data_IF_889292447499
#
_entry.id   IF_889292447499
#
_cell.length_a   1.000
_cell.length_b   1.000
_cell.length_c   1.000
_cell.angle_alpha   90.00
_cell.angle_beta   90.00
_cell.angle_gamma   90.00
#
_symmetry.space_group_name_H-M   'P 1'
#
loop_
_entity.id
_entity.type
_entity.pdbx_description
1 polymer ?
#
# COMPACT_ATOMS: atom_id res chain seq x y z
N UNK A 1 -6.25 -16.88 2.21
CA UNK A 1 -6.99 -18.12 2.82
C UNK A 1 -6.58 -19.61 3.59
N UNK A 2 -5.03 -19.45 2.22
CA UNK A 2 -4.34 -20.57 3.08
C UNK A 2 -3.71 -20.26 4.78
N UNK A 3 -3.40 -18.98 4.67
CA UNK A 3 -2.61 -18.36 5.12
C UNK A 3 -3.72 -17.81 7.27
N UNK A 4 -4.87 -17.94 6.64
CA UNK A 4 -5.86 -18.20 8.12
C UNK A 4 -5.66 -19.25 8.31
N UNK A 5 -6.05 -20.76 6.94
CA UNK A 5 -6.02 -21.79 7.55
C UNK A 5 -4.71 -22.10 8.99
N UNK A 6 -3.46 -21.93 7.95
CA UNK A 6 -2.32 -22.00 8.74
C UNK A 6 -2.69 -22.00 10.27
N UNK A 7 -3.21 -20.82 10.86
CA UNK A 7 -3.00 -19.81 11.93
C UNK A 7 -4.15 -20.45 13.07
N UNK A 8 -5.16 -20.66 11.98
CA UNK A 8 -6.42 -21.68 12.90
C UNK A 8 -6.03 -23.05 12.95
N UNK A 9 -5.03 -23.47 12.37
CA UNK A 9 -4.49 -25.09 12.75
C UNK A 9 -3.89 -24.97 13.68
N UNK A 10 -3.18 -23.72 14.25
CA UNK A 10 -2.27 -23.71 15.24
C UNK A 10 -2.76 -23.10 16.42
N UNK A 11 -3.76 -22.86 16.45
CA UNK A 11 -4.90 -22.26 18.02
C UNK A 11 -5.40 -20.66 17.66
N UNK A 12 -4.45 -20.04 16.67
CA UNK A 12 -5.19 -19.20 16.17
C UNK A 12 -6.46 -18.26 16.57
N UNK A 13 -7.33 -17.48 16.95
CA UNK A 13 -8.61 -16.68 16.53
C UNK A 13 -8.46 -16.03 15.52
N UNK A 14 -9.23 -16.16 14.46
CA UNK A 14 -9.53 -15.08 13.40
C UNK A 14 -11.05 -14.39 13.58
N UNK A 15 -10.06 -12.83 13.21
CA UNK A 15 -12.03 -12.44 13.56
C UNK A 15 -11.40 -11.37 12.08
N UNK A 16 -12.81 -10.56 11.33
CA UNK A 16 -12.92 -10.00 10.55
C UNK A 16 -12.91 -9.04 11.13
N UNK A 17 -11.85 -7.91 10.39
CA UNK A 17 -11.35 -6.12 11.29
C UNK A 17 -11.55 -5.69 9.91
N UNK A 18 -12.12 -4.35 9.67
CA UNK A 18 -12.44 -3.51 8.40
C UNK A 18 -12.21 -2.46 8.97
N UNK A 19 -11.48 -1.18 9.25
CA UNK A 19 -10.78 0.10 8.97
C UNK A 19 -11.49 0.98 8.01
N UNK A 20 -12.67 1.47 8.00
CA UNK A 20 -13.39 2.39 7.36
C UNK A 20 -12.29 3.57 7.11
N UNK A 21 -11.42 4.00 8.08
CA UNK A 21 -10.30 5.17 7.75
C UNK A 21 -9.13 4.80 6.78
N UNK A 22 -9.13 3.68 6.37
CA UNK A 22 -7.93 3.19 5.81
C UNK A 22 -7.21 4.32 4.48
N UNK A 23 -8.45 4.29 3.74
CA UNK A 23 -8.39 5.25 2.54
C UNK A 23 -7.62 6.53 2.97
N UNK A 24 -8.47 7.42 4.00
CA UNK A 24 -7.63 8.57 4.47
C UNK A 24 -6.27 8.57 5.28
N UNK A 25 -5.57 7.99 6.13
CA UNK A 25 -4.55 7.28 6.17
C UNK A 25 -3.43 7.85 5.25
N UNK A 26 -4.15 6.56 3.92
CA UNK A 26 -2.97 6.26 2.89
C UNK A 26 -2.61 7.70 1.96
N UNK A 27 -3.95 8.34 1.85
CA UNK A 27 -3.54 9.86 1.70
C UNK A 27 -2.89 10.44 2.09
N UNK A 28 -3.09 11.13 3.68
CA UNK A 28 -2.42 11.97 4.45
C UNK A 28 -0.84 11.57 4.35
N UNK A 29 -1.07 10.27 4.19
CA UNK A 29 0.71 9.78 5.04
C UNK A 29 1.50 10.12 3.31
N UNK A 30 0.65 9.93 2.09
CA UNK A 30 1.44 10.11 0.82
C UNK A 30 1.83 11.55 0.96
N UNK A 31 0.71 12.65 1.40
CA UNK A 31 0.74 13.81 1.30
C UNK A 31 2.04 14.69 1.92
N UNK A 32 2.21 13.89 3.47
CA UNK A 32 3.67 14.33 4.45
C UNK A 32 4.54 13.95 3.39
N UNK A 33 5.23 12.75 2.96
CA UNK A 33 5.85 12.21 1.63
C UNK A 33 6.53 13.46 0.68
N UNK A 34 5.36 14.22 0.69
CA UNK A 34 5.68 15.60 -0.46
C UNK A 34 5.81 16.58 0.37
N UNK A 35 5.78 16.80 2.06
CA UNK A 35 5.93 17.98 2.90
C UNK A 35 6.06 19.57 2.09
N UNK A 36 7.26 19.43 1.46
CA UNK A 36 7.99 20.38 1.14
C UNK A 36 7.74 20.93 -0.54
N UNK A 37 6.79 20.46 -0.86
CA UNK A 37 6.22 20.60 -2.82
C UNK A 37 7.43 20.26 -3.53
N UNK A 38 8.10 18.89 -2.74
CA UNK A 38 8.88 18.16 -3.47
C UNK A 38 10.28 18.98 -3.64
N UNK A 39 10.45 19.91 -3.11
CA UNK A 39 11.79 20.66 -3.54
C UNK A 39 13.12 20.13 -3.57
N UNK A 40 13.30 19.06 -2.43
CA UNK A 40 14.48 18.11 -2.34
C UNK A 40 14.90 17.38 -3.50
N UNK A 41 13.69 16.62 -3.73
CA UNK A 41 13.91 16.38 -5.40
C UNK A 41 14.36 17.22 -6.81
N UNK A 42 13.61 18.03 -6.04
CA UNK A 42 13.94 19.13 -7.83
C UNK A 42 15.02 19.35 -7.47
N UNK A 43 15.93 19.44 -6.30
CA UNK A 43 17.58 20.45 -6.31
C UNK A 43 18.50 18.59 -6.13
N UNK A 44 18.15 17.88 -5.75
CA UNK A 44 18.76 16.74 -5.89
C UNK A 44 19.28 16.27 -7.39
N UNK A 45 17.91 16.11 -8.26
CA UNK A 45 18.11 16.00 -9.90
C UNK A 45 18.58 17.73 -10.49
N UNK A 46 19.23 18.90 -10.26
CA UNK A 46 19.13 19.97 -10.50
C UNK A 46 20.47 19.94 -11.36
N UNK A 47 21.64 18.91 -11.13
CA UNK A 47 22.57 19.34 -11.74
C UNK A 47 23.11 18.46 -13.15
N UNK A 48 21.71 17.89 -13.59
CA UNK A 48 21.98 17.20 -14.69
C UNK A 48 22.29 15.52 -14.75
N UNK A 49 21.84 15.35 -13.25
CA UNK A 49 21.81 13.92 -12.69
C UNK A 49 21.20 13.05 -13.73
N UNK A 50 21.70 11.71 -14.09
CA UNK A 50 20.68 10.62 -15.24
C UNK A 50 19.41 10.48 -14.07
N UNK A 51 18.60 11.08 -14.58
CA UNK A 51 16.82 10.54 -14.63
C UNK A 51 16.29 9.10 -14.99
N UNK A 52 16.30 8.31 -14.21
CA UNK A 52 15.67 7.02 -15.14
C UNK A 52 14.10 7.02 -15.17
N UNK A 53 14.02 6.57 -15.87
CA UNK A 53 12.73 6.52 -16.90
C UNK A 53 11.57 6.53 -15.88
N UNK A 54 11.57 5.67 -15.34
CA UNK A 54 10.55 5.61 -14.36
C UNK A 54 10.28 6.58 -13.46
N UNK A 55 11.53 7.13 -13.15
CA UNK A 55 10.80 8.65 -12.14
C UNK A 55 10.60 9.79 -12.73
N UNK A 56 10.73 9.49 -13.88
CA UNK A 56 10.25 10.72 -14.64
C UNK A 56 9.27 11.76 -14.82
N UNK A 57 7.74 10.32 -14.69
CA UNK A 57 6.41 10.77 -14.17
C UNK A 57 6.28 11.46 -12.99
N UNK A 58 7.20 11.42 -11.92
CA UNK A 58 7.64 11.87 -10.57
C UNK A 58 7.82 13.54 -10.43
N UNK A 59 9.07 13.48 -11.33
CA UNK A 59 10.12 14.51 -11.51
C UNK A 59 9.01 15.36 -12.29
N UNK A 60 8.31 14.77 -13.22
CA UNK A 60 7.32 15.92 -13.55
C UNK A 60 7.07 16.68 -13.00
N UNK A 61 5.83 15.71 -12.09
CA UNK A 61 5.09 16.06 -11.17
C UNK A 61 5.65 17.31 -10.32
N UNK A 62 6.51 17.36 -10.20
CA UNK A 62 7.44 17.91 -9.32
C UNK A 62 7.75 19.70 -9.71
N UNK A 63 7.67 19.50 -10.77
CA UNK A 63 7.82 20.83 -11.71
C UNK A 63 6.08 21.65 -11.80
N UNK A 64 5.53 20.81 -11.98
CA UNK A 64 3.91 21.20 -12.32
C UNK A 64 4.01 22.62 -11.36
N UNK A 65 2.99 23.66 -11.35
CA UNK A 65 2.95 24.64 -9.76
C UNK A 65 1.55 23.95 -9.30
N UNK A 66 1.54 23.73 -7.73
CA UNK A 66 0.82 23.20 -7.16
C UNK A 66 -0.85 23.75 -7.90
N UNK A 67 -1.14 24.97 -7.89
CA UNK A 67 -2.32 25.44 -8.65
C UNK A 67 -2.81 24.59 -9.63
N UNK A 68 -2.02 24.45 -10.54
CA UNK A 68 -2.52 23.62 -11.58
C UNK A 68 -2.72 22.26 -11.45
N UNK A 69 -2.26 21.47 -10.74
CA UNK A 69 -2.02 19.84 -10.06
C UNK A 69 -3.23 20.13 -9.67
N UNK A 70 -3.95 20.74 -8.31
CA UNK A 70 -4.85 20.79 -7.22
C UNK A 70 -6.45 21.51 -7.97
N UNK A 71 -5.94 22.24 -8.52
CA UNK A 71 -7.51 23.23 -9.20
C UNK A 71 -8.21 23.16 -10.64
N UNK A 72 -7.31 22.28 -11.37
CA UNK A 72 -7.37 22.34 -12.40
C UNK A 72 -6.90 21.18 -13.09
N UNK A 73 -6.28 19.91 -12.89
CA UNK A 73 -5.86 18.67 -13.15
C UNK A 73 -6.70 18.01 -12.90
N UNK A 74 -6.55 17.64 -11.25
CA UNK A 74 -6.54 17.18 -10.19
C UNK A 74 -8.75 17.10 -10.57
N UNK A 75 -9.40 18.18 -10.46
CA UNK A 75 -10.65 17.93 -10.61
C UNK A 75 -11.29 17.10 -12.09
N UNK A 76 -10.76 17.34 -12.88
CA UNK A 76 -10.89 17.21 -14.42
C UNK A 76 -10.20 15.48 -14.57
N UNK A 77 -9.84 14.87 -13.98
CA UNK A 77 -9.16 13.54 -13.84
C UNK A 77 -9.88 12.76 -12.77
N UNK A 78 -10.26 13.43 -11.64
CA UNK A 78 -11.05 12.98 -10.96
C UNK A 78 -11.80 11.94 -10.95
N UNK A 79 -12.72 12.00 -12.00
CA UNK A 79 -14.46 10.96 -12.39
C UNK A 79 -13.78 9.67 -12.92
N UNK A 80 -12.77 9.67 -13.66
CA UNK A 80 -12.25 8.96 -14.51
C UNK A 80 -10.70 8.00 -13.47
N UNK A 81 -10.10 8.82 -13.15
CA UNK A 81 -9.09 7.93 -12.53
C UNK A 81 -8.43 8.49 -11.22
N UNK A 82 -9.86 8.47 -10.33
CA UNK A 82 -9.70 9.05 -8.69
C UNK A 82 -8.57 8.54 -8.50
N UNK A 83 -7.83 8.07 -8.42
CA UNK A 83 -6.06 7.70 -7.60
C UNK A 83 -4.89 8.68 -8.07
N UNK A 84 -5.27 8.74 -9.06
CA UNK A 84 -4.39 9.81 -10.03
C UNK A 84 -4.82 11.57 -9.74
N UNK A 85 -5.62 11.80 -9.55
CA UNK A 85 -5.99 13.12 -8.58
C UNK A 85 -5.87 12.89 -7.36
N UNK A 86 -5.85 11.81 -6.34
CA UNK A 86 -5.22 12.06 -5.42
C UNK A 86 -4.02 12.63 -5.44
N UNK A 87 -2.99 11.83 -6.38
CA UNK A 87 -1.35 11.74 -6.04
C UNK A 87 -1.22 13.30 -6.98
N UNK A 88 -2.11 13.94 -7.64
CA UNK A 88 -2.09 15.26 -7.84
C UNK A 88 -1.72 16.24 -6.97
N UNK A 89 -2.90 15.90 -6.23
CA UNK A 89 -3.49 16.32 -4.44
C UNK A 89 -2.15 16.24 -3.72
N UNK A 90 -1.85 15.49 -3.75
CA UNK A 90 -0.65 15.06 -2.69
C UNK A 90 0.53 15.75 -2.23
N UNK A 91 0.49 16.94 -3.63
CA UNK A 91 1.75 17.61 -3.10
C UNK A 91 1.48 18.98 -2.29
N UNK A 92 2.12 19.32 -1.19
CA UNK A 92 1.80 20.06 -0.14
C UNK A 92 2.39 21.12 0.33
N UNK A 93 2.42 21.99 1.23
CA UNK A 93 3.18 23.02 1.51
C UNK A 93 3.68 22.08 3.20
N UNK A 94 4.69 22.39 3.69
CA UNK A 94 5.28 22.68 5.27
C UNK A 94 4.08 23.39 6.19
N UNK A 95 3.35 24.26 5.83
CA UNK A 95 2.22 24.55 6.47
C UNK A 95 0.59 23.62 6.97
N UNK A 96 0.92 23.37 5.28
CA UNK A 96 -0.09 22.06 4.99
C UNK A 96 0.22 20.74 6.18
N UNK A 97 1.55 20.62 6.13
CA UNK A 97 1.86 18.97 6.59
C UNK A 97 1.59 19.15 7.85
N UNK A 98 1.75 20.13 8.58
CA UNK A 98 1.15 20.40 9.97
C UNK A 98 -0.02 20.17 10.13
N UNK A 99 -0.59 20.30 9.64
CA UNK A 99 -2.55 19.84 9.69
C UNK A 99 -2.59 18.67 9.28
N UNK A 100 -1.81 17.65 8.36
CA UNK A 100 -1.92 16.39 7.71
C UNK A 100 -1.45 15.57 9.01
N UNK A 101 -0.09 16.68 9.58
CA UNK A 101 0.54 14.91 10.42
C UNK A 101 -0.68 15.21 11.85
N UNK A 102 -1.37 15.82 12.62
CA UNK A 102 -2.03 16.03 13.25
C UNK A 102 -3.85 15.14 13.01
N UNK A 103 -3.95 15.55 12.14
CA UNK A 103 -5.10 14.03 11.27
C UNK A 103 -4.43 12.86 11.45
N UNK A 104 -3.44 12.20 10.97
CA UNK A 104 -2.91 11.11 11.18
C UNK A 104 -2.83 10.77 12.64
N UNK A 105 -2.00 11.59 13.58
CA UNK A 105 -2.28 11.05 14.98
C UNK A 105 -3.92 10.76 15.16
N UNK A 106 -4.78 11.51 14.57
CA UNK A 106 -5.86 11.43 15.40
C UNK A 106 -6.39 10.30 15.03
N UNK A 107 -6.19 9.79 13.64
CA UNK A 107 -6.79 8.62 13.15
C UNK A 107 -6.10 7.58 13.54
N UNK A 108 -4.52 7.42 14.33
CA UNK A 108 -3.75 6.66 14.66
C UNK A 108 -4.09 6.37 16.41
N UNK A 109 -5.20 7.03 16.93
CA UNK A 109 -5.38 6.97 18.00
C UNK A 109 -7.11 6.22 18.02
N UNK A 110 -7.83 6.65 16.92
CA UNK A 110 -9.08 5.71 16.40
C UNK A 110 -8.61 4.50 16.04
N UNK A 111 -7.23 3.91 15.54
CA UNK A 111 -7.53 2.56 14.97
C UNK A 111 -6.75 2.29 16.79
N UNK A 112 -6.13 3.09 17.29
CA UNK A 112 -5.70 1.69 18.40
C UNK A 112 -7.02 1.55 18.98
N UNK A 113 -7.93 2.44 19.00
CA UNK A 113 -9.09 2.23 20.46
C UNK A 113 -9.83 1.36 18.75
N UNK A 114 -10.19 0.96 18.36
CA UNK A 114 -10.65 -0.10 17.48
C UNK A 114 -10.00 -1.37 17.65
N UNK A 115 -8.90 -1.12 17.81
CA UNK A 115 -7.38 -2.79 17.60
C UNK A 115 -8.11 -3.21 19.06
N UNK A 116 -7.87 -2.11 20.29
CA UNK A 116 -8.29 -2.48 21.88
C UNK A 116 -9.87 -3.34 21.90
N UNK A 117 -10.12 -2.58 21.07
CA UNK A 117 -12.09 -3.06 21.01
C UNK A 117 -12.53 -4.58 20.40
N UNK A 118 -11.39 -4.60 19.62
CA UNK A 118 -11.65 -5.64 18.59
C UNK A 118 -10.30 -6.81 19.46
N UNK A 119 -10.13 -6.77 20.75
CA UNK A 119 -9.11 -7.60 21.01
C UNK A 119 -7.67 -8.25 20.02
N UNK A 120 -7.11 -7.15 19.21
CA UNK A 120 -6.40 -8.06 18.24
C UNK A 120 -5.04 -8.25 18.92
N UNK A 121 -3.90 -8.89 18.41
CA UNK A 121 -2.56 -8.68 18.90
C UNK A 121 -1.93 -8.79 17.32
N UNK A 122 -2.41 -8.78 16.38
CA UNK A 122 -1.59 -8.77 15.05
C UNK A 122 -2.97 -8.75 13.80
N UNK A 123 -2.60 -7.88 12.87
CA UNK A 123 -3.17 -7.80 12.26
C UNK A 123 -2.74 -8.90 10.63
N UNK A 124 -4.03 -9.68 9.71
CA UNK A 124 -2.83 -10.38 8.48
C UNK A 124 -3.90 -9.90 7.88
N UNK A 125 -3.06 -9.43 6.52
CA UNK A 125 -3.68 -8.42 5.32
C UNK A 125 -2.77 -9.29 3.89
N UNK A 126 -3.46 -9.21 2.66
CA UNK A 126 -2.50 -9.11 1.59
C UNK A 126 -1.67 -8.12 1.38
N UNK A 127 -0.18 -8.58 1.44
CA UNK A 127 0.63 -7.73 1.17
C UNK A 127 0.86 -6.41 -0.26
N UNK A 128 0.42 -7.36 -1.24
CA UNK A 128 0.22 -6.23 -2.33
C UNK A 128 -1.09 -6.85 -3.48
N UNK A 129 -1.85 -6.21 -4.07
CA UNK A 129 -3.01 -6.92 -4.89
C UNK A 129 -2.28 -7.97 -6.06
N UNK A 130 -0.96 -7.98 -6.52
CA UNK A 130 -0.62 -8.76 -7.34
C UNK A 130 0.91 -9.46 -6.86
N UNK A 131 1.00 -10.91 -7.60
CA UNK A 131 2.18 -11.27 -7.50
C UNK A 131 3.42 -10.25 -8.09
N UNK A 132 4.71 -10.63 -8.29
CA UNK A 132 5.41 -9.89 -8.92
C UNK A 132 5.31 -9.90 -10.15
N UNK A 133 5.53 -8.09 -10.33
CA UNK A 133 5.34 -7.82 -12.09
C UNK A 133 6.39 -7.35 -12.53
N UNK A 134 6.34 -6.86 -13.89
CA UNK A 134 7.70 -6.48 -14.56
C UNK A 134 8.18 -5.32 -14.08
N UNK A 135 9.39 -4.95 -14.30
CA UNK A 135 10.17 -3.79 -13.64
C UNK A 135 9.40 -2.26 -13.47
N UNK A 136 8.49 -2.07 -14.46
CA UNK A 136 7.42 -0.56 -15.24
C UNK A 136 6.21 -0.86 -14.08
N UNK A 137 6.04 -2.00 -13.66
CA UNK A 137 4.54 -2.28 -13.14
C UNK A 137 4.54 -1.12 -11.85
N UNK A 138 5.05 -1.23 -10.69
CA UNK A 138 5.16 -0.98 -9.77
C UNK A 138 4.54 0.97 -9.67
N UNK A 139 6.04 1.61 -10.72
CA UNK A 139 6.11 2.88 -10.87
C UNK A 139 4.60 3.39 -12.21
N UNK A 140 3.96 2.77 -12.86
CA UNK A 140 2.52 3.12 -13.27
C UNK A 140 1.75 2.79 -12.58
N UNK A 141 2.04 2.02 -11.48
CA UNK A 141 0.46 1.57 -10.61
C UNK A 141 0.43 2.17 -9.12
N UNK A 142 0.82 3.44 -9.17
CA UNK A 142 1.21 4.20 -7.71
C UNK A 142 -0.53 3.66 -6.82
N UNK A 143 -1.03 3.22 -6.96
CA UNK A 143 -2.61 3.58 -6.04
C UNK A 143 -2.50 1.67 -5.57
N UNK A 144 -1.65 1.08 -5.17
CA UNK A 144 -1.34 -0.21 -4.34
C UNK A 144 -0.22 0.17 -3.80
N UNK A 145 0.14 1.87 -3.78
CA UNK A 145 1.18 2.15 -2.57
C UNK A 145 0.33 1.79 -1.00
N UNK A 146 -0.66 1.94 -1.10
CA UNK A 146 -1.70 1.99 0.44
C UNK A 146 -1.34 0.82 0.96
N UNK A 147 -1.15 -0.65 0.47
CA UNK A 147 -0.96 -2.20 0.87
C UNK A 147 -0.24 -1.91 2.23
N UNK A 148 1.07 -1.15 1.64
CA UNK A 148 2.70 -1.12 2.06
C UNK A 148 2.55 0.00 3.12
N UNK A 149 1.87 1.26 2.58
CA UNK A 149 1.84 2.73 2.70
C UNK A 149 1.63 2.68 4.58
N UNK A 150 -0.05 1.95 4.38
CA UNK A 150 -0.67 1.85 5.28
C UNK A 150 0.46 1.59 6.98
N UNK A 151 1.19 1.14 6.99
CA UNK A 151 1.85 0.48 8.00
C UNK A 151 3.29 1.67 8.31
N UNK A 152 3.63 2.14 7.07
CA UNK A 152 4.40 3.12 7.18
C UNK A 152 3.50 4.47 7.37
N UNK A 153 2.81 4.81 7.14
CA UNK A 153 1.81 5.89 8.13
C UNK A 153 1.76 6.00 9.63
N UNK A 154 1.66 4.79 10.01
CA UNK A 154 0.97 4.59 11.29
C UNK A 154 2.91 4.04 12.40
N UNK A 155 4.06 3.79 11.47
CA UNK A 155 4.90 3.33 12.17
C UNK A 155 4.78 1.91 13.23
N UNK A 156 3.84 0.90 12.04
CA UNK A 156 3.63 -0.16 12.77
C UNK A 156 4.85 -1.55 12.30
N UNK A 157 5.55 -1.50 13.51
CA UNK A 157 5.90 -3.33 12.80
C UNK A 157 5.35 -3.62 12.01
N UNK A 158 5.94 -4.35 10.76
CA UNK A 158 4.75 -5.12 9.42
C UNK A 158 6.01 -5.74 9.21
N UNK A 159 5.72 -7.42 8.76
CA UNK A 159 6.81 -8.20 8.14
C UNK A 159 5.77 -9.15 6.95
N UNK A 160 6.25 -9.30 6.03
CA UNK A 160 6.05 -9.87 4.95
C UNK A 160 6.53 -11.26 4.67
N UNK A 161 5.86 -12.74 4.04
CA UNK A 161 5.92 -14.18 4.41
C UNK A 161 5.40 -14.49 3.16
N UNK A 162 5.93 -15.31 2.61
CA UNK A 162 5.57 -16.06 1.50
C UNK A 162 4.70 -17.52 1.57
N UNK A 163 3.92 -17.82 1.69
CA UNK A 163 2.98 -18.76 1.85
C UNK A 163 2.96 -19.82 1.05
N UNK A 164 2.70 -19.30 0.09
CA UNK A 164 2.14 -20.54 -1.50
C UNK A 164 2.93 -20.22 -2.33
N UNK A 165 2.64 -20.71 -3.87
CA UNK A 165 2.73 -20.06 -4.97
C UNK A 165 1.71 -20.02 -6.02
N UNK A 166 1.65 -19.43 -7.07
CA UNK A 166 0.30 -18.92 -7.54
C UNK A 166 0.21 -20.65 -8.27
N UNK A 167 -0.72 -20.70 -9.00
CA UNK A 167 -1.90 -21.94 -9.26
C UNK A 167 -1.67 -21.85 -10.86
N UNK A 168 -2.03 -22.71 -12.23
CA UNK A 168 -2.96 -22.79 -12.75
C UNK A 168 -4.56 -22.13 -12.72
N UNK A 169 -5.09 -22.24 -11.47
CA UNK A 169 -6.24 -22.17 -11.34
C UNK A 169 -6.48 -20.66 -10.66
N UNK A 170 -5.14 -20.69 -9.92
CA UNK A 170 -5.28 -18.80 -9.54
C UNK A 170 -5.31 -17.89 -10.73
N UNK A 171 -4.75 -18.35 -11.98
CA UNK A 171 -4.94 -17.26 -12.86
C UNK A 171 -6.50 -17.93 -14.04
N UNK A 172 -6.76 -18.88 -14.13
CA UNK A 172 -8.01 -18.85 -14.36
C UNK A 172 -9.15 -18.59 -13.77
N UNK A 173 -9.09 -18.38 -12.56
CA UNK A 173 -10.37 -17.85 -11.82
C UNK A 173 -10.01 -16.22 -11.68
N UNK A 174 -8.89 -15.60 -12.03
CA UNK A 174 -8.92 -14.07 -12.14
C UNK A 174 -9.37 -13.82 -14.06
N UNK A 175 -9.50 -14.63 -14.67
CA UNK A 175 -10.19 -14.16 -15.82
C UNK A 175 -11.59 -13.64 -15.70
N UNK A 176 -11.87 -14.11 -14.63
CA UNK A 176 -13.58 -12.81 -14.35
C UNK A 176 -13.38 -12.43 -13.02
N UNK A 177 -11.99 -12.03 -12.98
CA UNK A 177 -12.04 -10.38 -12.17
C UNK A 177 -13.02 -9.25 -12.63
N UNK A 178 -13.46 -8.64 -11.73
CA UNK A 178 -14.02 -7.60 -12.28
C UNK A 178 -13.25 -6.73 -13.37
N UNK A 179 -13.99 -6.11 -14.09
CA UNK A 179 -13.23 -4.97 -14.49
C UNK A 179 -13.62 -3.44 -14.87
N UNK A 180 -14.25 -3.23 -13.79
CA UNK A 180 -15.20 -1.87 -13.40
C UNK A 180 -14.01 -0.78 -13.98
N UNK A 181 -13.29 -0.64 -13.22
CA UNK A 181 -11.99 0.46 -13.73
C UNK A 181 -10.51 0.41 -13.85
N UNK A 182 -9.81 1.18 -14.25
CA UNK A 182 -8.04 0.71 -14.66
C UNK A 182 -7.23 0.13 -13.72
N UNK A 183 -7.62 0.14 -12.27
CA UNK A 183 -6.91 -0.44 -11.50
C UNK A 183 -7.50 -1.97 -11.03
N UNK A 184 -8.56 -2.55 -11.77
CA UNK A 184 -8.75 -3.94 -12.19
C UNK A 184 -8.81 -4.39 -12.92
N UNK A 185 -8.46 -3.95 -14.34
CA UNK A 185 -8.06 -4.06 -15.71
C UNK A 185 -6.50 -4.35 -15.68
N UNK A 186 -6.01 -3.45 -14.82
CA UNK A 186 -4.49 -3.59 -14.54
C UNK A 186 -3.59 -4.74 -13.78
N UNK A 187 -4.76 -5.12 -12.67
CA UNK A 187 -4.69 -6.38 -11.45
C UNK A 187 -4.39 -7.71 -12.76
N UNK A 188 -5.68 -7.28 -13.37
CA UNK A 188 -5.94 -8.88 -14.13
C UNK A 188 -4.68 -9.02 -14.88
N UNK A 189 -4.10 -7.76 -15.84
CA UNK A 189 -3.27 -8.39 -16.37
C UNK A 189 -1.75 -8.21 -15.99
N UNK A 190 -1.65 -7.88 -14.83
CA UNK A 190 -0.49 -8.16 -13.94
C UNK A 190 -0.25 -9.68 -13.35
N UNK A 191 -1.22 -10.37 -13.60
CA UNK A 191 -1.44 -11.60 -12.68
C UNK A 191 -0.77 -12.59 -14.02
N UNK A 192 -1.48 -12.19 -15.57
CA UNK A 192 -0.78 -12.85 -16.08
C UNK A 192 0.42 -13.39 -16.37
N UNK A 193 0.47 -15.03 -16.63
CA UNK A 193 2.12 -15.61 -16.49
C UNK A 193 2.61 -15.63 -14.87
N UNK A 194 2.00 -15.40 -14.24
CA UNK A 194 2.74 -15.34 -12.28
C UNK A 194 2.20 -16.75 -11.90
N UNK A 195 2.22 -17.91 -12.78
CA UNK A 195 2.46 -19.33 -12.19
C UNK A 195 3.33 -19.85 -11.73
N UNK A 196 4.02 -20.31 -10.52
CA UNK A 196 4.70 -20.73 -9.68
C UNK A 196 5.83 -19.64 -8.95
N UNK A 197 5.36 -18.31 -9.23
CA UNK A 197 5.85 -17.14 -8.07
C UNK A 197 4.95 -17.15 -6.40
N UNK A 198 5.78 -16.85 -5.82
CA UNK A 198 5.55 -16.54 -4.46
C UNK A 198 4.21 -15.50 -4.27
N UNK A 199 3.23 -16.09 -3.65
CA UNK A 199 2.19 -15.36 -2.67
C UNK A 199 2.15 -15.23 -1.60
N UNK A 200 2.48 -14.19 -0.95
CA UNK A 200 2.54 -13.78 0.43
C UNK A 200 1.49 -13.29 1.13
N UNK A 201 1.63 -13.31 2.63
CA UNK A 201 0.82 -12.50 3.49
C UNK A 201 1.47 -11.18 4.07
N UNK A 202 1.32 -9.96 4.50
CA UNK A 202 1.59 -9.11 5.39
C UNK A 202 1.41 -9.35 7.09
N UNK A 203 1.94 -9.78 7.93
CA UNK A 203 1.53 -9.54 9.44
C UNK A 203 2.01 -7.50 10.14
N UNK A 204 1.08 -7.33 10.60
CA UNK A 204 1.27 -5.99 11.41
C UNK A 204 0.66 -6.31 13.01
N UNK A 205 1.41 -5.65 13.47
CA UNK A 205 1.04 -5.29 15.13
C UNK A 205 1.02 -3.70 15.45
N UNK A 206 0.87 -3.80 16.62
CA UNK A 206 1.12 -2.00 17.00
C UNK A 206 2.33 -1.68 17.30
N UNK A 207 3.00 -0.32 17.79
CA UNK A 207 4.28 0.11 17.92
C UNK A 207 5.07 -0.70 18.56
N UNK A 208 6.09 -1.09 18.91
CA UNK A 208 7.08 -1.72 19.74
C UNK A 208 6.36 -3.35 19.96
N UNK A 209 6.06 -4.09 18.79
CA UNK A 209 5.19 -5.01 18.95
C UNK A 209 6.41 -6.06 17.99
N UNK A 210 7.25 -5.84 18.13
CA UNK A 210 8.16 -6.28 16.23
C UNK A 210 8.18 -7.84 17.13
N UNK A 211 8.29 -8.11 17.85
CA UNK A 211 8.15 -9.61 18.42
C UNK A 211 7.05 -10.63 18.07
N UNK A 212 6.02 -9.81 18.31
CA UNK A 212 4.82 -10.37 18.10
C UNK A 212 4.28 -10.83 16.38
N UNK A 213 4.95 -9.59 15.66
CA UNK A 213 5.17 -9.70 14.30
C UNK A 213 5.61 -10.77 14.35
N UNK A 214 6.74 -11.18 14.23
CA UNK A 214 8.09 -12.20 14.40
C UNK A 214 7.62 -13.59 14.47
N UNK A 215 6.42 -13.44 15.78
CA UNK A 215 5.65 -15.10 16.39
C UNK A 215 4.61 -15.67 15.54
N UNK A 216 3.99 -14.54 14.82
CA UNK A 216 3.04 -14.82 14.04
C UNK A 216 3.50 -15.38 12.67
N UNK A 217 4.68 -14.81 12.22
CA UNK A 217 5.82 -14.87 11.15
C UNK A 217 6.03 -16.30 11.06
N UNK A 218 6.55 -16.81 12.18
CA UNK A 218 7.35 -18.21 12.32
C UNK A 218 6.16 -19.35 12.35
N UNK A 219 5.17 -18.93 12.82
CA UNK A 219 4.02 -20.28 13.33
C UNK A 219 3.25 -20.06 11.35
N UNK A 220 3.19 -18.82 10.42
CA UNK A 220 2.76 -19.30 9.08
C UNK A 220 3.80 -19.61 8.36
N UNK A 221 5.04 -19.39 8.91
CA UNK A 221 6.44 -20.37 8.03
C UNK A 221 6.51 -21.97 8.06
N UNK A 222 5.84 -22.37 9.22
CA UNK A 222 5.79 -23.34 9.76
C UNK A 222 4.97 -24.71 9.28
N UNK A 223 3.79 -23.21 8.79
CA UNK A 223 2.64 -24.12 7.66
C UNK A 223 2.74 -23.86 6.24
N UNK A 224 4.26 -23.17 5.86
CA UNK A 224 3.56 -22.56 4.68
C UNK A 224 4.61 -23.54 3.43
N UNK A 225 4.32 -23.18 2.44
CA UNK A 225 5.08 -23.96 1.15
C UNK A 225 6.51 -23.95 1.28
N UNK A 226 7.33 -23.15 1.82
CA UNK A 226 7.89 -22.25 1.87
C UNK A 226 8.66 -22.94 3.04
N UNK A 227 10.02 -23.93 2.95
CA UNK A 227 11.58 -23.63 4.45
C UNK A 227 12.28 -22.92 4.62
#
# INVERSE_FOLDING_TARGET
MEAKDILEKKGHTLIEFEFEEFGAICRFGCRLCSANGMAVMREALRNGELLDAQMRGLYLMSKVPRWISKKLLAPLIDRQVPYLANILESVITLDEATYFDDKLRELFLIFCDKWHAAHLDAILSPPFPVPATNEDFAVQNPQFIPYTGFANAFNLPAGIIPITRGTKEDEEKLKDYPRRNISEYKIRKAVEGSIGLPLGCSVMSLPYQDETVLRVMRDLQAGSQFR
#
